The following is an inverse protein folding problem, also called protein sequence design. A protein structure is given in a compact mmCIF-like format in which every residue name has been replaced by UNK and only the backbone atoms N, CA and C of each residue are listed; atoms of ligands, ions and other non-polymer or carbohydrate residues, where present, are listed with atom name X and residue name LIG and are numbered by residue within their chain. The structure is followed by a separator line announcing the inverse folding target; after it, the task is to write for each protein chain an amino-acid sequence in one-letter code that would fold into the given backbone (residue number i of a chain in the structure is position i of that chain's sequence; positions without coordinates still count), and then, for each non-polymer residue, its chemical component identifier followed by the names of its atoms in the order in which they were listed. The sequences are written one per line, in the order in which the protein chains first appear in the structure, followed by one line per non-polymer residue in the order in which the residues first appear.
data_IF_703119504770
#
_entry.id   IF_703119504770
#
_cell.length_a   1.000
_cell.length_b   1.000
_cell.length_c   1.000
_cell.angle_alpha   90.00
_cell.angle_beta   90.00
_cell.angle_gamma   90.00
#
_symmetry.space_group_name_H-M   'P 1'
#
loop_
_entity.id
_entity.type
_entity.pdbx_description
1 polymer ?
#
# COMPACT_ATOMS: atom_id res chain seq x y z
N UNK A 1 -15.55 -23.99 80.45
CA UNK A 1 -14.25 -23.41 79.77
C UNK A 1 -14.08 -24.11 78.08
N UNK A 2 -14.34 -23.66 76.96
CA UNK A 2 -14.46 -24.10 75.95
C UNK A 2 -13.31 -23.33 74.94
N UNK A 3 -12.34 -23.83 74.61
CA UNK A 3 -11.14 -22.87 73.61
C UNK A 3 -11.70 -22.73 72.61
N UNK A 4 -11.64 -21.10 71.71
CA UNK A 4 -12.54 -21.19 70.70
C UNK A 4 -11.06 -21.23 69.47
N UNK A 5 -11.13 -22.05 68.78
CA UNK A 5 -9.73 -22.24 67.75
C UNK A 5 -10.31 -21.26 66.52
N UNK A 6 -9.61 -20.24 66.39
CA UNK A 6 -9.95 -19.70 64.80
C UNK A 6 -9.13 -19.89 64.16
N UNK A 7 -9.71 -20.66 63.33
CA UNK A 7 -8.89 -21.19 61.73
C UNK A 7 -9.21 -19.94 60.66
N UNK A 8 -7.65 -19.49 60.68
CA UNK A 8 -7.45 -17.95 59.73
C UNK A 8 -7.33 -18.94 58.45
N UNK A 9 -8.15 -18.96 57.38
CA UNK A 9 -8.14 -19.13 55.65
C UNK A 9 -7.51 -18.21 55.63
N UNK A 10 -6.28 -18.07 54.67
CA UNK A 10 -5.52 -16.97 54.13
C UNK A 10 -5.92 -17.56 52.90
N UNK A 11 -6.43 -16.14 52.16
CA UNK A 11 -7.26 -16.49 50.50
C UNK A 11 -5.83 -15.92 49.91
N UNK A 12 -5.34 -16.97 49.24
CA UNK A 12 -4.30 -16.18 48.51
C UNK A 12 -4.66 -15.85 47.39
N UNK A 13 -5.03 -14.20 46.77
CA UNK A 13 -5.57 -14.17 45.48
C UNK A 13 -4.01 -14.28 44.76
N UNK A 14 -4.22 -14.76 43.32
CA UNK A 14 -3.51 -15.17 42.74
C UNK A 14 -4.07 -14.21 41.18
N UNK A 15 -3.66 -12.84 41.44
CA UNK A 15 -3.72 -12.23 40.62
C UNK A 15 -3.16 -12.29 39.09
N UNK A 16 -3.84 -13.20 37.94
CA UNK A 16 -2.95 -13.35 37.05
C UNK A 16 -3.17 -12.08 36.31
N UNK A 17 -2.16 -11.44 36.25
CA UNK A 17 -1.87 -10.54 35.30
C UNK A 17 -2.11 -11.04 33.63
N UNK A 18 -2.95 -10.74 33.05
CA UNK A 18 -3.39 -10.38 31.65
C UNK A 18 -2.35 -9.37 30.65
N UNK A 19 -1.10 -10.10 30.73
CA UNK A 19 -0.24 -9.34 29.66
C UNK A 19 -1.17 -9.35 28.46
N UNK A 20 -1.74 -8.14 28.10
CA UNK A 20 -1.76 -7.91 26.68
C UNK A 20 -0.97 -7.46 25.51
N UNK A 21 -0.43 -8.33 25.40
CA UNK A 21 0.60 -8.15 23.53
C UNK A 21 -0.29 -7.39 23.07
N UNK A 22 0.13 -6.64 22.89
CA UNK A 22 0.10 -5.09 22.11
C UNK A 22 0.59 -5.74 20.65
N UNK A 23 -0.11 -6.39 20.06
CA UNK A 23 0.80 -6.51 18.34
C UNK A 23 1.00 -5.10 17.74
N UNK A 24 2.19 -4.46 17.97
CA UNK A 24 2.13 -3.54 17.21
C UNK A 24 2.20 -4.14 15.72
N UNK A 25 1.36 -4.37 14.92
CA UNK A 25 1.16 -3.85 13.82
C UNK A 25 1.83 -2.86 13.22
N UNK A 26 3.44 -3.41 12.92
CA UNK A 26 4.56 -2.28 11.85
C UNK A 26 3.39 -2.33 10.68
N UNK A 27 2.58 -1.08 10.74
CA UNK A 27 2.04 -0.96 9.74
C UNK A 27 3.47 0.34 8.63
N UNK A 28 4.01 -1.15 7.88
CA UNK A 28 4.86 -0.43 6.98
C UNK A 28 4.37 0.68 5.88
N UNK A 29 4.76 1.57 6.07
CA UNK A 29 4.34 2.89 5.72
C UNK A 29 4.56 3.26 4.10
N UNK A 30 3.61 3.08 3.61
CA UNK A 30 3.16 2.83 2.27
C UNK A 30 4.47 4.38 1.58
N UNK A 31 5.59 4.25 0.62
CA UNK A 31 6.41 5.24 0.33
C UNK A 31 5.38 5.77 -0.35
N UNK A 32 5.06 7.31 -0.48
CA UNK A 32 4.82 7.88 -1.19
C UNK A 32 4.70 8.32 -2.78
N UNK A 33 4.17 8.08 -3.52
CA UNK A 33 4.39 8.36 -5.07
C UNK A 33 3.62 9.61 -5.75
N UNK A 34 5.01 10.18 -6.10
CA UNK A 34 4.65 11.61 -7.08
C UNK A 34 4.56 11.26 -8.46
N UNK A 35 3.35 12.01 -9.44
CA UNK A 35 3.84 11.73 -10.88
C UNK A 35 3.55 12.56 -11.46
N UNK A 36 4.57 13.06 -12.29
CA UNK A 36 4.83 14.57 -12.88
C UNK A 36 4.12 14.81 -13.78
N UNK A 37 3.90 16.35 -14.50
CA UNK A 37 3.70 16.04 -16.08
C UNK A 37 4.53 15.37 -16.83
N UNK A 38 5.30 14.80 -17.14
CA UNK A 38 6.47 14.14 -18.03
C UNK A 38 6.05 12.39 -17.47
N UNK A 39 5.03 12.17 -16.87
CA UNK A 39 4.76 10.67 -16.67
C UNK A 39 6.33 10.31 -15.66
N UNK A 40 7.16 11.35 -15.35
CA UNK A 40 7.64 10.55 -14.03
C UNK A 40 7.17 10.19 -13.08
N UNK A 41 7.57 9.30 -12.09
CA UNK A 41 7.89 8.40 -11.27
C UNK A 41 8.69 8.42 -10.12
N UNK A 42 8.37 8.99 -9.05
CA UNK A 42 9.53 9.13 -8.10
C UNK A 42 8.97 9.17 -6.74
N UNK A 43 9.68 8.48 -5.86
CA UNK A 43 9.05 8.54 -4.40
C UNK A 43 9.44 9.80 -3.33
N UNK A 44 8.96 10.05 -2.10
CA UNK A 44 8.86 11.24 -1.44
C UNK A 44 10.44 11.62 -1.35
N UNK A 45 11.18 10.56 -1.44
CA UNK A 45 12.84 11.56 -1.21
C UNK A 45 13.59 11.76 -3.02
N UNK A 46 12.66 12.02 -4.09
CA UNK A 46 12.61 12.42 -5.13
C UNK A 46 13.59 11.32 -6.04
N UNK A 47 13.84 10.08 -5.47
CA UNK A 47 14.45 8.80 -6.02
C UNK A 47 13.30 8.69 -7.59
N UNK A 48 13.80 8.55 -8.54
CA UNK A 48 12.97 8.12 -9.56
C UNK A 48 12.42 6.26 -9.74
N UNK A 49 11.61 6.00 -9.56
CA UNK A 49 10.87 4.46 -9.46
C UNK A 49 10.53 3.87 -10.83
N UNK A 50 10.54 4.78 -11.88
CA UNK A 50 9.84 5.10 -12.79
C UNK A 50 9.22 5.92 -13.64
N UNK A 51 8.36 5.37 -14.89
CA UNK A 51 8.22 6.05 -15.54
C UNK A 51 6.69 5.80 -16.49
N UNK A 52 5.49 6.75 -17.08
CA UNK A 52 4.72 6.32 -18.05
C UNK A 52 4.99 6.73 -19.70
N UNK A 53 5.18 5.46 -20.46
CA UNK A 53 5.68 5.79 -21.85
C UNK A 53 4.58 6.76 -22.73
N UNK A 54 4.61 6.75 -23.70
CA UNK A 54 3.78 7.30 -24.79
C UNK A 54 2.79 6.31 -25.26
N UNK A 55 3.12 5.15 -24.51
CA UNK A 55 1.99 4.24 -25.08
C UNK A 55 1.17 3.73 -23.91
N UNK A 56 0.61 4.55 -22.54
CA UNK A 56 0.47 4.14 -21.61
C UNK A 56 0.98 3.32 -21.06
N UNK A 57 2.45 3.00 -21.13
CA UNK A 57 3.09 0.98 -20.29
C UNK A 57 3.61 2.16 -19.35
N UNK A 58 3.78 1.57 -18.04
CA UNK A 58 4.35 1.90 -16.90
C UNK A 58 5.81 0.71 -16.89
N UNK A 59 6.77 1.55 -17.00
CA UNK A 59 7.80 1.16 -16.64
C UNK A 59 8.69 1.37 -15.56
N UNK A 60 9.45 0.59 -14.74
CA UNK A 60 10.55 0.87 -13.94
C UNK A 60 11.79 1.90 -14.29
N UNK A 61 12.53 2.08 -13.38
CA UNK A 61 13.72 2.96 -13.78
C UNK A 61 15.00 2.79 -15.15
N UNK A 62 14.58 1.02 -14.95
CA UNK A 62 16.07 0.20 -16.06
C UNK A 62 14.80 0.17 -17.33
N UNK A 63 13.73 0.72 -17.37
CA UNK A 63 13.19 0.37 -18.37
C UNK A 63 11.91 -0.32 -18.96
N UNK A 64 12.23 -1.68 -17.84
CA UNK A 64 11.58 -2.98 -17.39
C UNK A 64 10.03 -2.52 -17.43
N UNK A 65 8.85 -3.27 -18.38
CA UNK A 65 7.57 -2.95 -18.55
C UNK A 65 6.67 -3.82 -16.85
N UNK A 66 6.39 -3.04 -16.16
CA UNK A 66 5.79 -3.41 -14.95
C UNK A 66 4.18 -3.64 -15.21
N UNK A 67 3.40 -2.87 -15.77
CA UNK A 67 2.06 -3.09 -16.01
C UNK A 67 1.81 -2.09 -17.33
N UNK A 68 0.27 -2.21 -17.88
CA UNK A 68 -0.15 -1.62 -18.66
C UNK A 68 -1.97 -1.43 -18.04
N UNK A 69 -2.57 -0.39 -18.79
CA UNK A 69 -4.30 -0.16 -18.69
C UNK A 69 -4.95 -0.56 -19.92
N UNK A 70 -5.66 -1.35 -20.17
CA UNK A 70 -6.34 -1.73 -21.64
C UNK A 70 -7.89 -0.58 -21.30
N UNK A 71 -8.51 -0.46 -22.97
CA UNK A 71 -9.44 0.39 -23.27
C UNK A 71 -10.33 0.10 -21.96
N UNK A 72 -10.37 -0.89 -21.62
CA UNK A 72 -11.62 -1.42 -20.59
C UNK A 72 -11.05 -0.76 -18.95
N UNK A 73 -10.26 -0.04 -18.99
CA UNK A 73 -9.55 0.42 -17.64
C UNK A 73 -8.80 -0.87 -16.82
N UNK A 74 -8.42 -2.28 -17.30
CA UNK A 74 -8.00 -3.36 -16.57
C UNK A 74 -6.41 -3.12 -16.26
N UNK A 75 -5.92 -3.18 -15.16
CA UNK A 75 -4.41 -3.12 -15.19
C UNK A 75 -3.56 -4.36 -15.20
N UNK A 76 -3.01 -4.23 -16.33
CA UNK A 76 -2.04 -5.53 -16.07
C UNK A 76 -0.57 -5.68 -16.68
N UNK A 77 -0.45 -6.80 -15.77
CA UNK A 77 1.36 -6.90 -14.98
C UNK A 77 1.94 -7.51 -17.03
N UNK A 78 2.99 -7.23 -16.81
CA UNK A 78 4.13 -7.85 -17.69
C UNK A 78 3.99 -8.86 -17.99
N UNK A 79 3.21 -9.89 -17.32
CA UNK A 79 2.72 -11.46 -17.56
C UNK A 79 1.53 -11.98 -18.04
N UNK A 80 0.73 -10.48 -18.03
CA UNK A 80 -0.47 -10.94 -18.61
C UNK A 80 -1.75 -10.83 -17.45
N UNK A 81 -1.28 -10.89 -16.36
CA UNK A 81 -2.09 -11.11 -15.25
C UNK A 81 -3.00 -9.93 -14.93
N UNK A 82 -4.30 -10.02 -14.71
CA UNK A 82 -5.39 -8.69 -14.14
C UNK A 82 -4.23 -8.66 -12.92
N UNK A 83 -4.39 -7.26 -12.30
CA UNK A 83 -3.71 -6.82 -10.81
C UNK A 83 -5.10 -5.96 -10.63
N UNK A 84 -6.20 -5.30 -11.32
CA UNK A 84 -6.81 -4.59 -10.50
C UNK A 84 -8.05 -3.96 -11.92
N UNK A 85 -8.73 -2.83 -11.56
CA UNK A 85 -9.14 -1.95 -12.71
C UNK A 85 -8.76 -0.79 -12.20
N UNK A 86 -8.56 0.62 -13.48
CA UNK A 86 -8.30 1.56 -12.98
C UNK A 86 -9.70 2.33 -13.84
N UNK A 87 -10.39 3.59 -13.10
CA UNK A 87 -11.29 3.93 -13.89
C UNK A 87 -10.61 5.91 -13.72
N UNK A 88 -11.41 6.52 -15.18
CA UNK A 88 -10.65 7.47 -15.38
C UNK A 88 -11.42 8.94 -14.26
N UNK A 89 -11.90 8.76 -13.57
CA UNK A 89 -11.99 9.32 -12.42
C UNK A 89 -10.75 9.31 -11.31
N UNK A 90 -10.01 8.32 -11.24
CA UNK A 90 -8.61 8.10 -10.43
C UNK A 90 -9.02 7.17 -9.51
N UNK A 91 -10.47 6.11 -9.62
CA UNK A 91 -10.25 5.07 -8.83
C UNK A 91 -9.67 4.13 -9.09
N UNK A 92 -9.14 3.09 -8.25
CA UNK A 92 -8.60 2.21 -8.08
C UNK A 92 -9.07 0.83 -7.70
N UNK A 93 -9.74 -0.28 -8.27
CA UNK A 93 -10.27 -1.35 -7.29
C UNK A 93 -9.41 -2.48 -7.71
N UNK A 94 -9.01 -3.06 -6.89
CA UNK A 94 -8.07 -4.85 -6.86
C UNK A 94 -8.94 -6.09 -7.71
N UNK A 95 -8.17 -7.02 -7.85
CA UNK A 95 -9.20 -7.76 -8.67
C UNK A 95 -10.41 -8.79 -8.03
N UNK A 96 -10.23 -8.15 -6.68
CA UNK A 96 -11.71 -8.81 -5.98
C UNK A 96 -12.63 -7.77 -5.45
N UNK A 97 -12.34 -6.12 -6.39
CA UNK A 97 -13.14 -5.39 -6.40
C UNK A 97 -12.92 -4.26 -5.07
N UNK A 98 -11.94 -5.02 -4.12
CA UNK A 98 -11.79 -4.03 -3.39
C UNK A 98 -11.53 -2.14 -3.55
N UNK A 99 -12.05 -1.91 -3.10
CA UNK A 99 -11.35 -0.09 -3.41
C UNK A 99 -9.85 0.11 -2.73
N UNK A 100 -8.93 0.25 -3.70
CA UNK A 100 -7.56 -0.02 -2.86
C UNK A 100 -7.16 1.34 -2.97
N UNK A 101 -7.52 2.72 -3.60
CA UNK A 101 -7.07 4.24 -4.03
C UNK A 101 -8.30 4.96 -4.53
N UNK A 102 -8.17 6.31 -4.28
CA UNK A 102 -8.66 7.37 -5.07
C UNK A 102 -8.01 8.54 -5.30
N UNK A 103 -8.38 9.50 -6.09
CA UNK A 103 -7.83 10.58 -6.06
C UNK A 103 -8.76 11.58 -6.00
N UNK A 104 -7.93 12.79 -5.56
CA UNK A 104 -9.23 14.03 -5.18
C UNK A 104 -8.11 14.98 -5.40
N UNK A 105 -8.75 15.93 -6.48
CA UNK A 105 -8.35 17.22 -7.33
C UNK A 105 -8.17 18.12 -6.28
N UNK A 106 -6.72 18.60 -6.13
CA UNK A 106 -5.69 19.69 -5.84
C UNK A 106 -6.52 21.21 -6.26
N UNK A 107 -5.60 20.81 -7.37
CA UNK A 107 -5.68 21.90 -8.13
C UNK A 107 -6.44 21.25 -9.66
N UNK A 108 -5.77 22.26 -10.72
CA UNK A 108 -5.89 22.21 -12.50
C UNK A 108 -5.18 21.27 -13.13
N UNK A 109 -4.56 20.99 -12.03
CA UNK A 109 -3.07 19.75 -12.54
C UNK A 109 -2.39 19.04 -11.82
N UNK A 110 -2.96 19.08 -10.35
CA UNK A 110 -2.66 18.06 -9.72
C UNK A 110 -3.87 17.00 -9.08
N UNK A 111 -3.67 16.20 -8.58
CA UNK A 111 -4.93 15.40 -7.73
C UNK A 111 -3.76 14.70 -6.76
N UNK A 112 -4.39 14.47 -5.40
CA UNK A 112 -3.80 13.91 -4.28
C UNK A 112 -4.23 12.33 -4.73
N UNK A 113 -3.66 11.19 -4.11
CA UNK A 113 -3.42 9.89 -4.54
C UNK A 113 -3.89 9.68 -3.09
N UNK A 114 -5.21 9.25 -2.60
CA UNK A 114 -5.72 8.88 -1.32
C UNK A 114 -5.62 7.39 -1.61
N UNK A 115 -5.18 6.74 -0.14
CA UNK A 115 -5.84 5.31 0.32
C UNK A 115 -7.44 5.12 0.82
N UNK A 116 -7.48 3.87 1.42
CA UNK A 116 -9.48 4.01 1.58
C UNK A 116 -9.62 4.67 2.69
N UNK A 117 -8.67 4.65 3.46
CA UNK A 117 -9.07 5.29 4.98
C UNK A 117 -8.74 7.11 4.65
N UNK A 118 -8.52 7.55 3.30
CA UNK A 118 -8.58 9.15 3.30
C UNK A 118 -7.19 9.63 3.24
N UNK A 119 -6.13 8.95 3.90
CA UNK A 119 -4.57 9.38 4.06
C UNK A 119 -3.80 9.30 2.37
N UNK A 120 -3.48 10.77 2.65
CA UNK A 120 -2.42 11.25 1.32
C UNK A 120 -1.40 10.14 1.05
N UNK A 121 -1.11 9.09 -0.10
CA UNK A 121 -0.02 8.49 -0.36
C UNK A 121 1.03 9.11 -1.56
N UNK A 122 0.50 9.97 -2.02
CA UNK A 122 0.99 10.94 -2.95
C UNK A 122 0.24 11.71 -3.72
N UNK A 123 1.00 12.37 -5.09
CA UNK A 123 -0.18 13.10 -5.84
C UNK A 123 0.29 12.74 -7.38
N UNK A 124 -0.73 13.06 -8.16
CA UNK A 124 -0.57 12.77 -9.48
C UNK A 124 -0.70 14.27 -10.53
N UNK A 125 -0.74 14.23 -11.59
CA UNK A 125 -0.45 15.18 -12.57
C UNK A 125 -2.06 14.70 -13.01
N UNK A 126 -2.88 15.67 -13.41
CA UNK A 126 -4.13 15.48 -13.63
C UNK A 126 -4.14 14.87 -15.37
N UNK A 127 -2.87 14.64 -16.14
CA UNK A 127 -2.62 13.75 -17.76
C UNK A 127 -2.61 12.20 -16.99
N UNK A 128 -2.35 11.81 -16.11
CA UNK A 128 -2.35 10.38 -15.49
C UNK A 128 -2.91 10.18 -14.80
N UNK A 129 -4.04 10.70 -14.18
CA UNK A 129 -5.35 10.67 -13.95
C UNK A 129 -5.42 8.79 -13.32
N UNK A 130 -5.58 8.38 -14.83
CA UNK A 130 -5.77 7.26 -14.75
C UNK A 130 -5.06 6.22 -14.19
N UNK A 131 -3.51 6.50 -14.20
CA UNK A 131 -2.81 5.97 -13.71
C UNK A 131 -2.28 6.06 -12.07
N UNK A 132 -3.35 6.39 -11.14
CA UNK A 132 -3.32 6.60 -9.86
C UNK A 132 -2.90 5.32 -9.11
N UNK A 133 -3.57 4.10 -10.05
CA UNK A 133 -3.14 2.68 -8.94
C UNK A 133 -1.18 2.34 -9.42
N UNK A 134 -0.21 3.50 -10.29
CA UNK A 134 0.87 3.00 -9.69
C UNK A 134 1.29 3.10 -8.48
N UNK A 135 0.63 4.16 -7.56
CA UNK A 135 0.78 4.00 -6.16
C UNK A 135 0.93 2.77 -5.42
N UNK A 136 0.12 2.05 -5.79
CA UNK A 136 -0.25 0.74 -5.79
C UNK A 136 0.66 -0.69 -5.95
N UNK A 137 0.82 -0.54 -7.47
CA UNK A 137 1.44 -1.63 -8.10
C UNK A 137 2.76 -1.55 -7.35
N UNK A 138 3.64 -0.19 -7.52
CA UNK A 138 4.72 -0.34 -7.28
C UNK A 138 5.18 -0.53 -6.02
N UNK A 139 4.07 0.00 -4.82
CA UNK A 139 3.94 -1.13 -3.15
C UNK A 139 4.23 -2.27 -3.71
N UNK A 140 3.55 -3.28 -4.07
CA UNK A 140 3.53 -4.01 -4.22
C UNK A 140 4.80 -5.18 -5.17
N UNK A 141 5.14 -4.31 -5.89
CA UNK A 141 6.60 -4.72 -6.46
C UNK A 141 7.44 -4.27 -5.46
N UNK A 142 7.48 -3.25 -4.43
CA UNK A 142 8.62 -3.46 -3.41
C UNK A 142 8.49 -4.52 -2.52
N UNK A 143 7.33 -4.98 -2.05
CA UNK A 143 7.36 -6.17 -1.17
C UNK A 143 7.70 -7.42 -1.56
N UNK A 144 7.42 -8.03 -3.06
CA UNK A 144 8.10 -8.79 -3.63
C UNK A 144 9.73 -9.03 -3.60
N UNK A 145 9.49 -7.95 -3.79
CA UNK A 145 11.89 -7.68 -3.91
C UNK A 145 12.24 -7.83 -2.68
N UNK A 146 11.75 -6.77 -1.90
CA UNK A 146 11.96 -7.26 0.02
C UNK A 146 12.28 -9.08 0.15
N UNK A 147 10.64 -9.92 0.09
CA UNK A 147 10.35 -10.76 0.45
C UNK A 147 11.53 -11.67 -0.45
N UNK A 148 11.88 -11.79 -1.73
CA UNK A 148 13.13 -12.38 -2.94
C UNK A 148 14.03 -12.06 -1.85
N UNK A 149 14.89 -11.15 -1.09
CA UNK A 149 16.27 -10.62 -0.60
C UNK A 149 15.89 -11.15 0.51
N UNK A 150 14.83 -11.62 1.23
CA UNK A 150 14.78 -12.24 2.71
C UNK A 150 15.29 -14.03 2.11
N UNK A 151 14.73 -14.51 1.23
CA UNK A 151 14.38 -15.58 0.95
C UNK A 151 15.75 -16.14 0.48
N UNK A 152 16.86 -15.27 -0.23
CA UNK A 152 17.98 -15.64 -0.56
C UNK A 152 19.10 -15.42 0.59
N UNK A 153 19.36 -14.96 1.60
CA UNK A 153 19.68 -14.60 2.74
C UNK A 153 19.50 -15.84 3.84
N UNK A 154 18.07 -16.60 3.29
CA UNK A 154 18.72 -18.17 4.64
C UNK A 154 18.85 -18.78 3.50
N UNK A 155 19.45 -19.17 2.34
CA UNK A 155 19.96 -19.96 1.78
C UNK A 155 21.77 -20.03 1.89
#
# INVERSE_FOLDING_TARGET
MKKLHALLLLFAIITVGSTKATAQTHQEKATKIFINKKGEINNENGTKLGFIDKDNIVKDNTGKKLYFIDRDGNVIDSQGKTLGKAQKNGFYYNNKGENVLQTKDLDKEKCAILDPQGHNIGTIHQNYKLHACAAHCFFLEQKKLKAEKEKAKTK
#
